data_IF_550180102962
#
_entry.id   IF_550180102962
#
_cell.length_a   1.000
_cell.length_b   1.000
_cell.length_c   1.000
_cell.angle_alpha   90.00
_cell.angle_beta   90.00
_cell.angle_gamma   90.00
#
_symmetry.space_group_name_H-M   'P 1'
#
loop_
_entity.id
_entity.type
_entity.pdbx_description
1 polymer ?
#
# COMPACT_ATOMS: atom_id res chain seq x y z
N UNK A 1 9.64 -9.88 -61.70
CA UNK A 1 7.97 -9.95 -61.24
C UNK A 1 8.89 -9.79 -59.67
N UNK A 2 9.07 -8.97 -59.16
CA UNK A 2 9.05 -8.78 -57.54
C UNK A 2 8.25 -8.82 -56.78
N UNK A 3 8.30 -9.93 -56.34
CA UNK A 3 7.44 -10.09 -54.44
C UNK A 3 7.53 -9.22 -53.64
N UNK A 4 6.30 -8.15 -53.79
CA UNK A 4 6.05 -7.59 -52.13
C UNK A 4 5.65 -8.21 -51.52
N UNK A 5 6.52 -8.29 -50.33
CA UNK A 5 5.80 -8.83 -48.96
C UNK A 5 5.01 -8.03 -48.60
N UNK A 6 3.74 -8.65 -47.79
CA UNK A 6 2.92 -8.18 -47.09
C UNK A 6 3.39 -7.05 -46.00
N UNK A 7 2.88 -5.70 -45.69
CA UNK A 7 3.68 -4.67 -44.71
C UNK A 7 3.49 -5.43 -43.30
N UNK A 8 4.29 -6.03 -42.68
CA UNK A 8 4.13 -6.41 -41.25
C UNK A 8 3.94 -5.78 -40.37
N UNK A 9 2.20 -5.18 -40.36
CA UNK A 9 1.26 -5.13 -39.01
C UNK A 9 1.71 -4.99 -37.61
N UNK A 10 2.50 -3.75 -36.99
CA UNK A 10 2.90 -3.69 -35.78
C UNK A 10 1.83 -4.41 -34.86
N UNK A 11 2.36 -5.11 -33.42
CA UNK A 11 1.32 -5.67 -33.07
C UNK A 11 0.85 -4.39 -32.31
N UNK A 12 -0.93 -4.57 -32.35
CA UNK A 12 -1.34 -3.45 -31.53
C UNK A 12 -1.37 -3.22 -29.81
N UNK A 13 -0.87 -2.19 -29.65
CA UNK A 13 -0.09 -1.44 -28.23
C UNK A 13 -1.24 -1.87 -27.28
N UNK A 14 -1.50 -2.64 -26.57
CA UNK A 14 -2.16 -3.09 -25.73
C UNK A 14 -2.69 -1.96 -24.60
N UNK A 15 -4.12 -1.95 -24.41
CA UNK A 15 -4.30 -0.81 -24.03
C UNK A 15 -3.87 -0.69 -21.97
N UNK A 16 -3.34 0.03 -21.98
CA UNK A 16 -3.16 0.45 -20.34
C UNK A 16 -4.30 0.75 -19.63
N UNK A 17 -5.56 1.04 -19.74
CA UNK A 17 -7.18 1.23 -18.99
C UNK A 17 -7.59 -0.03 -19.48
N UNK A 18 -8.76 -0.55 -18.30
CA UNK A 18 -9.71 -1.00 -18.38
C UNK A 18 -10.78 -0.21 -18.41
N UNK A 19 -11.57 -1.17 -19.11
CA UNK A 19 -13.01 -0.96 -19.31
C UNK A 19 -13.97 -0.95 -18.44
N UNK A 20 -13.72 0.22 -17.29
CA UNK A 20 -14.22 0.36 -15.73
C UNK A 20 -15.68 0.27 -15.88
N UNK A 21 -16.50 1.10 -17.05
CA UNK A 21 -18.04 0.86 -17.10
C UNK A 21 -18.69 0.01 -17.24
N UNK A 22 -17.88 -1.04 -17.66
CA UNK A 22 -18.30 -2.10 -18.27
C UNK A 22 -18.43 -3.56 -16.98
N UNK A 23 -17.10 -3.05 -16.32
CA UNK A 23 -16.92 -3.69 -14.96
C UNK A 23 -17.62 -3.24 -13.98
N UNK A 24 -17.95 -2.06 -13.38
CA UNK A 24 -18.70 -1.80 -12.64
C UNK A 24 -19.92 -2.41 -12.39
N UNK A 25 -20.78 -2.36 -13.41
CA UNK A 25 -22.13 -3.94 -13.81
C UNK A 25 -21.78 -4.73 -13.11
N UNK A 26 -20.83 -5.38 -13.48
CA UNK A 26 -20.60 -7.22 -12.98
C UNK A 26 -20.16 -6.79 -11.61
N UNK A 27 -19.26 -5.78 -11.35
CA UNK A 27 -18.94 -5.68 -9.88
C UNK A 27 -19.70 -5.29 -9.10
N UNK A 28 -20.54 -4.64 -9.04
CA UNK A 28 -22.09 -4.55 -8.29
C UNK A 28 -22.70 -5.59 -8.11
N UNK A 29 -22.94 -6.63 -9.19
CA UNK A 29 -23.50 -7.73 -9.22
C UNK A 29 -23.11 -8.93 -8.43
N UNK A 30 -21.46 -8.72 -8.12
CA UNK A 30 -20.50 -10.09 -8.04
C UNK A 30 -20.50 -9.35 -6.40
N UNK A 31 -20.38 -8.49 -5.79
CA UNK A 31 -20.24 -7.46 -4.67
C UNK A 31 -20.65 -8.09 -3.70
N UNK A 32 -20.34 -8.30 -2.57
CA UNK A 32 -20.49 -8.66 -1.27
C UNK A 32 -20.21 -7.25 -0.45
N UNK A 33 -21.27 -7.28 0.83
CA UNK A 33 -20.98 -5.91 2.25
C UNK A 33 -19.77 -6.22 3.22
N UNK A 34 -18.76 -6.04 3.47
CA UNK A 34 -18.57 -6.49 4.86
C UNK A 34 -18.57 -5.66 5.92
N UNK A 35 -18.87 -5.99 7.01
CA UNK A 35 -19.00 -5.33 8.47
C UNK A 35 -18.30 -5.87 8.88
N UNK A 36 -17.56 -4.65 9.66
CA UNK A 36 -16.41 -4.89 10.66
C UNK A 36 -15.86 -6.04 11.74
N UNK A 37 -17.23 -6.41 12.68
CA UNK A 37 -17.25 -6.83 13.77
C UNK A 37 -18.09 -8.57 13.18
N UNK A 38 -18.29 -8.68 12.74
CA UNK A 38 -18.60 -10.13 11.37
C UNK A 38 -17.55 -10.35 10.58
N UNK A 39 -17.08 -9.76 9.78
CA UNK A 39 -16.15 -10.55 9.01
C UNK A 39 -14.87 -9.92 9.01
N UNK A 40 -14.64 -9.84 10.54
CA UNK A 40 -13.14 -9.35 10.58
C UNK A 40 -12.03 -8.57 10.07
N UNK A 41 -12.94 -7.48 9.81
CA UNK A 41 -12.25 -6.36 8.78
C UNK A 41 -12.07 -5.33 10.34
N UNK A 42 -10.95 -4.94 10.10
CA UNK A 42 -10.24 -3.85 11.33
C UNK A 42 -10.88 -2.93 11.32
N UNK A 43 -10.95 -2.34 10.23
CA UNK A 43 -11.75 -1.15 9.87
C UNK A 43 -12.13 -0.72 8.50
N UNK A 44 -12.67 -0.51 8.13
CA UNK A 44 -13.35 0.19 6.56
C UNK A 44 -12.73 1.71 6.30
N UNK A 45 -12.10 1.74 5.09
CA UNK A 45 -11.76 3.29 4.79
C UNK A 45 -13.08 4.14 4.27
N UNK A 46 -12.74 5.33 5.13
CA UNK A 46 -13.77 6.74 5.30
C UNK A 46 -13.05 7.20 4.24
N UNK A 47 -12.97 6.84 3.08
CA UNK A 47 -12.04 8.12 2.15
C UNK A 47 -12.78 8.04 0.76
N UNK A 48 -14.15 9.16 0.53
CA UNK A 48 -14.87 9.00 -1.12
C UNK A 48 -13.75 8.94 -2.11
N UNK A 49 -13.01 9.45 -2.10
CA UNK A 49 -11.72 9.01 -3.20
C UNK A 49 -11.35 7.79 -3.88
N UNK A 50 -11.78 6.72 -3.22
CA UNK A 50 -11.88 5.48 -2.98
C UNK A 50 -12.27 4.34 -3.00
N UNK A 51 -12.34 4.17 -4.54
CA UNK A 51 -13.60 2.77 -5.15
C UNK A 51 -13.26 1.64 -4.94
N UNK A 52 -13.73 0.50 -4.22
CA UNK A 52 -13.35 -0.81 -4.05
C UNK A 52 -14.55 -1.49 -3.60
N UNK A 53 -14.24 -3.02 -4.41
CA UNK A 53 -15.26 -3.93 -4.24
C UNK A 53 -14.82 -5.58 -3.67
N UNK A 54 -15.19 -5.75 -2.73
CA UNK A 54 -15.33 -7.25 -1.89
C UNK A 54 -15.60 -8.14 -3.10
N UNK A 55 -15.04 -9.20 -3.70
CA UNK A 55 -15.36 -10.15 -4.59
C UNK A 55 -15.73 -11.48 -3.96
N UNK A 56 -16.32 -12.40 -3.33
CA UNK A 56 -15.98 -13.51 -3.36
C UNK A 56 -15.35 -14.31 -4.50
N UNK A 57 -14.37 -15.30 -3.62
CA UNK A 57 -13.36 -16.06 -4.48
C UNK A 57 -13.39 -17.44 -5.44
N UNK A 58 -15.47 -17.32 -5.80
CA UNK A 58 -16.18 -18.13 -6.99
C UNK A 58 -15.84 -17.24 -8.09
N UNK A 59 -15.79 -16.11 -8.09
CA UNK A 59 -16.04 -15.12 -9.40
C UNK A 59 -14.55 -14.77 -9.77
N UNK A 60 -13.57 -15.16 -8.83
CA UNK A 60 -11.86 -14.91 -9.13
C UNK A 60 -11.86 -15.12 -10.58
N UNK A 61 -11.73 -16.38 -10.97
CA UNK A 61 -11.56 -16.95 -12.24
C UNK A 61 -12.22 -15.79 -13.29
N UNK A 62 -13.34 -15.16 -13.17
CA UNK A 62 -14.10 -14.30 -14.46
C UNK A 62 -12.89 -13.23 -14.81
N UNK A 63 -11.99 -12.72 -13.67
CA UNK A 63 -11.05 -11.55 -13.41
C UNK A 63 -9.73 -12.04 -14.04
N UNK A 64 -9.25 -13.09 -14.30
CA UNK A 64 -8.05 -13.75 -14.75
C UNK A 64 -7.41 -12.88 -16.50
N UNK A 65 -8.20 -12.21 -17.03
CA UNK A 65 -8.43 -11.50 -18.24
C UNK A 65 -7.46 -10.05 -17.49
N UNK A 66 -7.71 -9.71 -16.93
CA UNK A 66 -7.38 -8.28 -16.16
C UNK A 66 -6.13 -8.47 -15.01
N UNK A 67 -5.92 -9.70 -14.54
CA UNK A 67 -4.64 -10.22 -13.72
C UNK A 67 -3.47 -9.89 -14.85
N UNK A 68 -2.65 -8.73 -14.17
CA UNK A 68 -1.32 -8.21 -14.84
C UNK A 68 -0.37 -8.32 -13.98
N UNK A 69 -0.08 -9.29 -13.17
CA UNK A 69 1.42 -8.96 -12.44
C UNK A 69 3.19 -7.87 -13.01
N UNK A 70 3.04 -7.18 -11.84
CA UNK A 70 4.07 -6.43 -12.26
C UNK A 70 3.31 -4.86 -12.91
N UNK A 71 2.55 -5.19 -13.47
CA UNK A 71 2.39 -4.15 -14.30
C UNK A 71 0.26 -3.71 -14.47
N UNK A 72 -0.18 -3.45 -13.36
CA UNK A 72 -1.67 -3.52 -13.10
C UNK A 72 -2.29 -2.34 -14.54
N UNK A 73 -3.43 -2.25 -14.57
CA UNK A 73 -3.88 -1.28 -15.23
C UNK A 73 -3.95 -0.06 -14.59
N UNK A 74 -3.75 1.36 -15.29
CA UNK A 74 -3.56 2.26 -14.13
C UNK A 74 -5.33 2.87 -13.78
N UNK A 75 -5.96 2.49 -14.29
CA UNK A 75 -7.83 2.80 -13.20
C UNK A 75 -8.12 1.65 -13.23
N UNK A 76 -7.40 0.74 -12.71
CA UNK A 76 -8.34 -0.98 -12.50
C UNK A 76 -6.90 -2.02 -11.72
N UNK A 77 -7.03 -2.46 -10.89
CA UNK A 77 -6.56 -2.98 -9.57
C UNK A 77 -7.17 -4.29 -9.03
N UNK A 78 -6.27 -5.59 -9.34
CA UNK A 78 -6.67 -6.81 -8.62
C UNK A 78 -6.10 -6.98 -7.52
N UNK A 79 -6.28 -6.52 -6.03
CA UNK A 79 -5.66 -6.56 -5.08
C UNK A 79 -5.67 -8.22 -5.10
N UNK A 80 -4.92 -9.16 -4.67
CA UNK A 80 -5.11 -10.50 -3.49
C UNK A 80 -5.28 -11.49 -4.58
N UNK A 81 -5.25 -11.30 -5.99
CA UNK A 81 -5.54 -12.40 -7.03
C UNK A 81 -5.00 -13.71 -6.76
N UNK A 82 -5.63 -14.62 -6.48
CA UNK A 82 -5.46 -15.87 -6.33
C UNK A 82 -5.09 -16.17 -4.80
N UNK A 83 -5.53 -15.37 -3.92
CA UNK A 83 -4.78 -15.46 -2.51
C UNK A 83 -5.92 -14.71 -2.13
N UNK A 84 -7.06 -15.51 -1.92
CA UNK A 84 -8.73 -14.71 -1.32
C UNK A 84 -8.30 -14.28 0.30
N UNK A 85 -8.57 -13.58 0.85
CA UNK A 85 -8.83 -12.92 2.04
C UNK A 85 -9.51 -13.79 3.16
N UNK A 86 -8.62 -14.35 4.06
CA UNK A 86 -9.45 -14.45 5.42
C UNK A 86 -9.86 -13.45 6.43
N UNK A 87 -8.89 -13.11 6.14
CA UNK A 87 -8.63 -11.50 7.56
C UNK A 87 -8.52 -10.38 7.10
N UNK A 88 -8.70 -8.83 6.70
CA UNK A 88 -8.46 -7.62 6.13
C UNK A 88 -7.98 -6.76 7.08
N UNK A 89 -7.52 -5.95 6.94
CA UNK A 89 -6.80 -4.59 7.49
C UNK A 89 -6.13 -3.55 7.02
N UNK A 90 -7.08 -2.38 6.76
CA UNK A 90 -6.91 -1.00 6.34
C UNK A 90 -6.08 -0.20 6.92
N UNK A 91 -5.37 0.84 6.60
CA UNK A 91 -4.32 1.70 7.03
C UNK A 91 -3.89 2.96 5.78
N UNK A 92 -3.47 3.85 6.58
CA UNK A 92 -2.98 4.69 6.02
C UNK A 92 -0.99 4.49 6.19
N UNK A 93 -0.62 4.14 4.89
CA UNK A 93 0.52 4.22 4.97
C UNK A 93 1.58 5.57 4.04
N UNK A 94 2.03 6.42 5.08
CA UNK A 94 2.96 7.78 4.53
C UNK A 94 3.95 7.21 3.58
N UNK A 95 3.87 7.79 2.60
CA UNK A 95 5.67 7.57 1.52
C UNK A 95 6.21 8.87 2.08
N UNK A 96 6.54 8.87 3.36
CA UNK A 96 8.24 9.98 3.18
C UNK A 96 9.30 9.44 3.08
N UNK A 97 10.23 10.66 2.97
CA UNK A 97 11.75 10.11 2.95
C UNK A 97 12.20 11.56 4.14
N UNK A 98 13.32 11.38 4.66
CA UNK A 98 13.85 12.21 5.59
C UNK A 98 15.19 12.06 5.40
N UNK A 99 15.78 13.16 4.70
CA UNK A 99 17.29 13.43 4.98
C UNK A 99 17.94 13.39 5.88
N UNK A 100 18.76 13.26 6.69
CA UNK A 100 19.14 13.32 7.96
C UNK A 100 20.63 13.92 7.30
N UNK A 101 20.62 14.85 7.97
CA UNK A 101 21.66 16.07 7.63
C UNK A 101 22.41 15.97 6.53
N UNK A 102 21.41 17.14 5.33
CA UNK A 102 22.01 17.67 4.15
C UNK A 102 23.31 18.18 4.45
N UNK A 103 23.72 18.61 3.26
CA UNK A 103 24.69 19.15 3.38
C UNK A 103 24.76 21.06 2.80
N UNK A 104 25.76 21.85 3.24
CA UNK A 104 25.41 22.94 3.54
C UNK A 104 25.28 23.52 2.20
N UNK A 105 25.56 22.68 1.31
CA UNK A 105 24.93 23.55 -0.01
C UNK A 105 23.55 23.17 -0.25
N UNK A 106 23.23 22.25 0.00
CA UNK A 106 21.61 21.99 -0.36
C UNK A 106 20.96 22.47 0.68
N UNK A 107 21.60 23.29 2.20
CA UNK A 107 20.32 24.41 2.96
C UNK A 107 20.10 25.38 1.90
N UNK A 108 21.77 25.61 1.76
CA UNK A 108 21.98 27.26 1.15
C UNK A 108 21.08 27.01 -0.08
N UNK A 109 21.05 26.20 -0.80
CA UNK A 109 20.34 26.05 -2.32
C UNK A 109 18.80 26.55 -1.97
N UNK A 110 18.45 25.69 -0.52
CA UNK A 110 17.10 25.93 -0.60
C UNK A 110 16.29 27.14 0.16
N UNK A 111 17.61 27.81 1.03
CA UNK A 111 17.29 28.97 1.58
C UNK A 111 17.00 29.82 0.13
N UNK A 112 18.58 30.29 -0.46
CA UNK A 112 18.26 30.74 -1.82
C UNK A 112 17.15 30.89 -2.63
N UNK A 113 16.35 29.38 -3.17
CA UNK A 113 15.25 29.14 -3.75
C UNK A 113 14.03 29.93 -3.00
N UNK A 114 14.03 29.78 -1.99
CA UNK A 114 13.04 30.51 -1.37
C UNK A 114 13.17 32.00 -0.99
N UNK A 115 14.28 32.26 -0.66
CA UNK A 115 14.49 33.82 -0.86
C UNK A 115 14.17 34.50 -2.32
N UNK A 116 14.37 34.17 -3.44
CA UNK A 116 14.51 34.15 -4.67
C UNK A 116 12.42 34.29 -4.96
N UNK A 117 12.01 32.94 -4.61
CA UNK A 117 10.56 33.36 -4.99
C UNK A 117 9.90 34.55 -4.30
N UNK A 118 10.09 34.64 -3.26
CA UNK A 118 9.70 35.92 -2.54
C UNK A 118 9.84 37.11 -3.29
N UNK A 119 11.02 37.44 -3.17
CA UNK A 119 11.69 38.51 -3.97
C UNK A 119 11.29 38.70 -5.61
N UNK A 120 11.32 37.02 -5.93
CA UNK A 120 10.68 37.57 -7.57
C UNK A 120 9.02 37.89 -7.45
N UNK A 121 8.47 37.43 -6.45
CA UNK A 121 7.01 37.82 -5.83
C UNK A 121 6.94 39.33 -5.62
N UNK A 122 7.74 39.82 -5.46
CA UNK A 122 7.59 41.35 -4.90
C UNK A 122 7.74 42.31 -6.36
N UNK A 123 8.60 41.71 -7.20
CA UNK A 123 9.04 42.54 -8.35
C UNK A 123 7.17 42.68 -9.14
N UNK A 124 6.46 41.70 -9.41
CA UNK A 124 5.17 41.90 -9.78
C UNK A 124 4.12 42.00 -8.89
N UNK A 125 3.75 41.25 -7.57
CA UNK A 125 2.79 41.59 -6.48
C UNK A 125 3.41 42.05 -5.19
N UNK A 126 2.47 43.47 -5.07
CA UNK A 126 2.83 43.60 -3.35
C UNK A 126 2.58 42.38 -2.22
N UNK A 127 3.68 42.35 -1.46
CA UNK A 127 3.75 41.24 -0.65
C UNK A 127 2.85 41.37 0.54
N UNK A 128 2.42 41.05 1.06
CA UNK A 128 1.36 40.58 2.45
C UNK A 128 2.39 40.56 3.26
N UNK A 129 2.07 41.69 4.84
CA UNK A 129 2.68 41.42 5.91
C UNK A 129 3.38 40.58 6.66
N UNK A 130 2.87 39.18 6.34
CA UNK A 130 3.38 38.20 6.39
C UNK A 130 4.56 37.39 5.36
N UNK A 131 4.37 37.60 4.57
CA UNK A 131 5.30 37.57 3.26
C UNK A 131 6.82 38.13 3.46
N UNK A 132 6.75 39.92 3.79
CA UNK A 132 7.26 40.61 3.99
C UNK A 132 8.30 39.87 5.02
N UNK A 133 7.68 39.69 6.27
CA UNK A 133 8.14 39.27 7.47
C UNK A 133 9.00 37.83 7.45
N UNK A 134 8.43 36.96 6.46
CA UNK A 134 9.09 35.67 5.70
C UNK A 134 10.40 35.77 5.24
N UNK A 135 10.19 36.70 4.38
CA UNK A 135 11.69 36.92 3.66
C UNK A 135 12.72 37.76 4.49
N UNK A 136 12.38 38.51 5.40
CA UNK A 136 13.66 39.23 6.34
C UNK A 136 13.84 37.81 7.25
N UNK A 137 13.14 36.93 7.81
CA UNK A 137 13.34 35.95 8.03
C UNK A 137 14.22 34.89 7.51
N UNK A 138 14.06 34.77 6.04
CA UNK A 138 14.38 33.64 5.51
C UNK A 138 16.34 34.61 5.40
N UNK A 139 16.08 35.87 4.61
CA UNK A 139 17.44 36.32 4.45
C UNK A 139 18.12 36.85 5.84
N UNK A 140 17.74 36.83 7.05
CA UNK A 140 18.35 36.37 8.50
C UNK A 140 19.09 35.15 8.69
N UNK A 141 18.17 34.06 8.36
CA UNK A 141 18.32 32.97 8.51
C UNK A 141 19.92 32.40 7.75
N UNK A 142 19.68 33.13 6.46
CA UNK A 142 20.91 32.59 4.97
C UNK A 142 22.32 33.29 5.71
N UNK A 143 21.96 34.67 6.04
CA UNK A 143 23.03 34.86 6.99
C UNK A 143 24.00 33.86 8.01
N UNK A 144 23.19 33.77 8.89
CA UNK A 144 23.33 33.47 10.02
C UNK A 144 24.32 31.74 9.61
N UNK A 145 23.28 30.68 8.79
CA UNK A 145 23.83 30.04 8.52
C UNK A 145 24.91 29.72 7.41
N UNK A 146 25.39 30.59 6.78
CA UNK A 146 26.27 31.09 6.05
C UNK A 146 27.84 31.08 7.05
N UNK A 147 27.08 31.90 7.89
CA UNK A 147 28.25 32.16 8.69
C UNK A 147 28.69 31.10 10.30
N UNK A 148 28.05 30.32 10.37
CA UNK A 148 28.15 29.64 11.04
C UNK A 148 26.99 28.34 10.91
N UNK A 149 27.68 27.58 9.63
CA UNK A 149 26.75 26.25 9.54
C UNK A 149 26.61 25.08 11.04
N UNK A 150 27.85 25.42 10.96
CA UNK A 150 27.86 23.55 12.66
C UNK A 150 26.79 24.21 13.90
N UNK A 151 26.14 25.63 13.98
CA UNK A 151 25.72 26.18 14.97
C UNK A 151 24.25 25.54 14.55
N UNK A 152 23.90 24.61 13.59
CA UNK A 152 22.40 24.48 12.88
C UNK A 152 22.64 23.23 12.60
N UNK A 153 21.39 22.48 12.98
CA UNK A 153 21.12 21.40 12.66
C UNK A 153 19.49 20.94 11.56
N UNK A 154 20.07 20.75 10.44
CA UNK A 154 19.01 20.42 9.50
C UNK A 154 18.72 19.36 8.89
N UNK A 155 17.46 19.17 8.48
CA UNK A 155 17.01 18.24 7.95
C UNK A 155 15.76 18.58 6.90
N UNK A 156 15.69 17.57 5.56
CA UNK A 156 14.90 17.58 4.31
C UNK A 156 13.86 16.89 5.12
N UNK A 157 12.84 16.86 4.54
CA UNK A 157 11.24 15.47 5.04
C UNK A 157 10.58 16.35 3.75
N UNK A 158 10.04 15.08 3.21
CA UNK A 158 8.50 15.30 2.48
C UNK A 158 7.44 15.15 3.45
N UNK A 159 7.46 14.33 4.85
CA UNK A 159 6.37 13.96 5.88
C UNK A 159 5.26 14.71 5.79
N UNK A 160 5.26 15.82 5.37
CA UNK A 160 3.90 16.67 5.56
C UNK A 160 3.20 17.24 4.09
N UNK A 161 4.19 16.48 2.88
CA UNK A 161 4.10 16.47 1.46
C UNK A 161 2.59 15.60 1.47
N UNK A 162 1.45 15.83 1.69
CA UNK A 162 0.47 15.07 1.31
C UNK A 162 0.52 13.34 0.85
N UNK A 163 1.64 12.77 0.83
CA UNK A 163 1.35 11.50 0.51
C UNK A 163 1.06 10.13 1.00
N UNK A 164 -0.40 10.23 1.29
CA UNK A 164 -1.11 9.25 1.80
C UNK A 164 -1.65 7.90 1.63
N UNK A 165 -1.15 7.03 1.27
CA UNK A 165 -1.76 5.51 0.52
C UNK A 165 -2.78 5.07 1.26
N UNK A 166 -3.72 4.57 0.99
CA UNK A 166 -4.65 3.56 1.41
C UNK A 166 -3.78 2.14 1.41
N UNK A 167 -4.24 1.68 2.32
CA UNK A 167 -3.24 0.24 2.30
C UNK A 167 -4.18 -0.76 2.66
N UNK A 168 -4.53 -2.01 2.15
CA UNK A 168 -4.85 -3.03 2.70
C UNK A 168 -3.76 -4.21 2.82
N UNK A 169 -3.60 -4.38 3.83
CA UNK A 169 -3.31 -5.97 4.57
C UNK A 169 -4.22 -6.87 4.45
N UNK A 170 -3.95 -8.18 4.25
CA UNK A 170 -4.56 -9.15 3.72
C UNK A 170 -3.84 -10.57 4.90
N UNK A 171 -4.58 -11.64 5.25
CA UNK A 171 -4.42 -12.45 5.56
C UNK A 171 -4.63 -13.73 4.64
N UNK A 172 -4.10 -14.73 4.26
CA UNK A 172 -4.69 -16.05 2.89
C UNK A 172 -3.68 -17.28 3.64
N UNK A 173 -4.34 -18.28 2.73
CA UNK A 173 -4.21 -19.70 3.35
C UNK A 173 -2.73 -19.89 2.64
N UNK A 174 -1.41 -20.53 2.29
CA UNK A 174 -1.01 -21.13 1.76
C UNK A 174 -0.81 -22.04 1.58
N UNK A 175 -1.32 -23.11 1.96
CA UNK A 175 -1.43 -24.20 2.33
C UNK A 175 -2.95 -24.94 1.54
N UNK A 176 -2.93 -25.77 1.00
CA UNK A 176 -4.53 -26.75 0.36
C UNK A 176 -5.04 -27.00 1.56
N UNK A 177 -3.74 -27.22 2.77
CA UNK A 177 -4.89 -28.39 3.96
C UNK A 177 -5.23 -26.47 4.91
N UNK A 178 -5.16 -25.41 4.47
CA UNK A 178 -5.21 -24.37 5.15
C UNK A 178 -4.59 -24.60 6.76
N UNK A 179 -3.97 -24.95 7.33
CA UNK A 179 -3.25 -24.98 8.48
C UNK A 179 -2.04 -23.81 8.66
N UNK A 180 -1.63 -23.42 6.92
CA UNK A 180 -0.07 -22.66 7.47
C UNK A 180 -1.29 -20.58 6.72
N UNK A 181 -1.07 -19.88 7.16
CA UNK A 181 -1.76 -18.49 7.34
C UNK A 181 -0.32 -17.89 7.01
N UNK A 182 -0.54 -16.65 5.69
CA UNK A 182 0.61 -15.31 5.97
C UNK A 182 0.49 -14.58 5.83
N UNK A 183 0.53 -13.91 5.84
CA UNK A 183 0.17 -11.93 5.50
C UNK A 183 1.03 -11.37 4.19
N UNK A 184 0.12 -10.35 3.24
CA UNK A 184 0.70 -9.54 2.38
C UNK A 184 -0.29 -8.18 2.82
N UNK A 185 0.43 -7.14 1.74
CA UNK A 185 0.21 -6.04 2.11
C UNK A 185 0.05 -5.37 0.71
N UNK A 186 -1.05 -4.42 0.42
CA UNK A 186 -0.96 -4.08 -1.13
C UNK A 186 -1.61 -2.61 -0.84
N UNK A 187 -0.63 -1.56 -1.67
CA UNK A 187 -1.63 -0.25 -2.01
C UNK A 187 -3.07 -0.06 -2.59
N UNK A 188 -3.52 1.03 -2.35
CA UNK A 188 -5.15 0.74 -3.15
C UNK A 188 -4.83 1.80 -3.88
N UNK A 189 -5.27 1.85 -5.02
CA UNK A 189 -5.37 3.44 -5.92
C UNK A 189 -6.58 4.18 -5.63
N UNK A 190 -5.85 5.30 -5.46
CA UNK A 190 -7.12 6.59 -5.45
C UNK A 190 -7.36 7.10 -6.56
N UNK A 191 -8.55 7.83 -6.73
CA UNK A 191 -8.39 8.79 -7.64
C UNK A 191 -8.01 10.11 -7.87
N UNK A 192 -7.75 10.36 -8.82
CA UNK A 192 -6.42 11.55 -9.39
C UNK A 192 -6.83 12.51 -10.26
N UNK A 193 -7.39 13.26 -9.71
CA UNK A 193 -7.53 14.75 -11.21
C UNK A 193 -6.16 14.94 -11.41
N UNK A 194 -6.21 15.29 -12.71
CA UNK A 194 -5.08 15.42 -14.02
C UNK A 194 -6.00 17.38 -14.31
N UNK A 195 -5.06 18.16 -14.84
CA UNK A 195 -4.75 19.53 -15.18
C UNK A 195 -5.96 19.21 -16.47
N UNK A 196 -6.78 20.32 -15.83
CA UNK A 196 -8.42 20.34 -16.60
C UNK A 196 -9.75 19.71 -15.65
N UNK A 197 -9.29 19.71 -14.16
CA UNK A 197 -10.51 18.89 -13.49
C UNK A 197 -11.04 18.47 -13.61
N UNK A 198 -10.76 16.98 -14.36
CA UNK A 198 -11.27 15.71 -14.56
C UNK A 198 -10.70 15.05 -13.65
N UNK A 199 -11.71 13.95 -12.85
CA UNK A 199 -11.30 12.56 -12.01
C UNK A 199 -11.23 11.76 -12.89
N UNK A 200 -10.16 11.63 -12.78
CA UNK A 200 -9.99 10.09 -13.54
C UNK A 200 -10.10 8.94 -12.30
N UNK A 201 -11.50 8.19 -12.70
CA UNK A 201 -11.78 7.10 -11.78
C UNK A 201 -11.32 5.40 -11.71
N UNK A 202 -10.72 5.01 -10.46
CA UNK A 202 -9.91 4.01 -10.30
C UNK A 202 -10.60 2.87 -9.33
N UNK A 203 -10.79 1.81 -9.48
CA UNK A 203 -11.12 0.70 -9.16
C UNK A 203 -10.49 -0.27 -8.33
N UNK A 204 -10.53 -1.04 -7.18
CA UNK A 204 -9.68 -1.72 -6.74
C UNK A 204 -10.95 -3.09 -6.40
N UNK A 205 -10.34 -4.05 -6.91
CA UNK A 205 -11.21 -5.47 -6.41
C UNK A 205 -10.86 -6.01 -5.49
N UNK A 206 -11.35 -6.54 -4.15
CA UNK A 206 -10.37 -7.38 -3.59
C UNK A 206 -11.11 -8.53 -3.29
N UNK A 207 -10.20 -9.71 -3.33
CA UNK A 207 -10.72 -11.25 -3.58
C UNK A 207 -10.68 -11.55 -1.93
N UNK A 208 -11.62 -12.03 -1.47
CA UNK A 208 -11.91 -12.96 -0.28
C UNK A 208 -12.63 -14.10 0.04
N UNK A 209 -12.91 -14.48 0.70
CA UNK A 209 -13.03 -16.43 1.33
C UNK A 209 -14.18 -15.59 2.49
N UNK A 210 -15.11 -16.04 1.66
CA UNK A 210 -16.51 -15.61 2.53
C UNK A 210 -16.68 -16.43 3.73
N UNK A 211 -16.28 -17.89 3.33
CA UNK A 211 -16.19 -18.60 4.55
C UNK A 211 -15.76 -18.44 5.77
N UNK A 212 -14.11 -18.08 5.42
CA UNK A 212 -13.03 -17.74 6.30
C UNK A 212 -13.45 -16.62 7.37
N UNK A 213 -13.59 -15.20 5.98
CA UNK A 213 -13.58 -13.88 6.60
C UNK A 213 -14.65 -13.72 7.83
N UNK A 214 -15.64 -14.45 7.86
CA UNK A 214 -17.02 -14.82 8.34
C UNK A 214 -16.45 -15.58 9.96
N UNK A 215 -15.61 -16.52 9.75
CA UNK A 215 -15.49 -17.08 10.82
C UNK A 215 -13.78 -16.48 11.60
N UNK A 216 -14.60 -16.44 13.37
CA UNK A 216 -13.02 -16.11 13.43
C UNK A 216 -11.60 -17.19 13.60
N UNK A 217 -10.57 -16.35 12.81
CA UNK A 217 -9.51 -16.92 12.35
C UNK A 217 -8.50 -17.43 13.24
N UNK A 218 -8.45 -18.54 14.14
CA UNK A 218 -7.46 -18.84 15.01
C UNK A 218 -6.18 -18.59 14.84
N UNK A 219 -6.10 -17.35 16.35
CA UNK A 219 -4.98 -16.99 16.71
C UNK A 219 -3.51 -18.04 16.05
N UNK A 220 -2.79 -17.68 15.35
CA UNK A 220 -1.70 -19.05 15.29
C UNK A 220 -0.64 -19.39 16.17
N UNK A 221 -0.87 -17.90 17.66
CA UNK A 221 -0.31 -18.38 18.67
C UNK A 221 -1.25 -19.55 19.78
N UNK A 222 -2.31 -19.58 19.48
CA UNK A 222 -3.31 -20.39 20.62
C UNK A 222 -3.12 -21.61 19.63
N UNK A 223 -2.91 -22.43 18.46
CA UNK A 223 -2.65 -23.63 17.52
C UNK A 223 -1.18 -23.58 17.95
N UNK A 224 0.08 -22.86 18.02
CA UNK A 224 1.37 -23.24 18.73
C UNK A 224 1.05 -23.46 20.46
N UNK A 225 0.67 -22.33 20.79
CA UNK A 225 0.36 -22.53 22.16
C UNK A 225 -0.10 -23.94 22.44
N UNK A 226 -1.06 -24.52 22.29
CA UNK A 226 -2.56 -25.67 22.23
C UNK A 226 -1.08 -26.86 21.87
N UNK A 227 -0.32 -26.73 20.76
CA UNK A 227 0.28 -27.76 19.76
C UNK A 227 1.67 -28.38 20.89
N UNK A 228 2.34 -27.25 21.68
CA UNK A 228 3.56 -26.69 22.83
C UNK A 228 2.80 -27.39 23.75
N UNK A 229 1.58 -27.03 24.13
CA UNK A 229 0.87 -27.57 25.63
C UNK A 229 1.01 -29.51 25.54
N UNK A 230 0.58 -29.84 24.17
CA UNK A 230 0.63 -31.11 24.28
C UNK A 230 2.02 -31.91 24.37
N UNK A 231 3.29 -31.52 24.39
CA UNK A 231 4.41 -31.66 25.01
C UNK A 231 4.75 -31.79 26.14
N UNK A 232 4.79 -32.88 27.02
CA UNK A 232 4.88 -33.05 28.31
C UNK A 232 6.25 -32.42 28.92
N UNK A 233 7.29 -32.73 28.21
CA UNK A 233 8.45 -32.02 28.80
C UNK A 233 9.22 -30.73 27.29
N UNK A 234 9.37 -29.85 28.52
CA UNK A 234 10.21 -28.37 27.70
C UNK A 234 11.09 -28.50 28.45
N UNK A 235 12.94 -28.41 27.74
CA UNK A 235 13.69 -28.03 28.32
C UNK A 235 14.46 -26.89 27.61
N UNK A 236 14.27 -25.74 28.60
CA UNK A 236 15.13 -24.38 28.20
C UNK A 236 16.50 -24.36 28.00
N UNK A 237 16.90 -23.95 26.66
CA UNK A 237 18.69 -23.87 26.75
C UNK A 237 18.48 -21.82 26.40
N UNK A 238 18.87 -21.25 27.00
CA UNK A 238 19.10 -19.44 26.66
C UNK A 238 17.98 -18.89 26.39
N UNK A 239 17.70 -18.56 24.76
CA UNK A 239 16.60 -18.04 24.31
C UNK A 239 15.74 -19.06 23.76
N UNK A 240 16.14 -20.21 23.82
CA UNK A 240 15.84 -21.67 23.30
C UNK A 240 14.91 -22.39 24.03
N UNK A 241 13.73 -22.72 23.94
CA UNK A 241 12.71 -24.05 24.46
C UNK A 241 12.87 -25.35 23.62
N UNK A 242 13.40 -26.15 23.47
CA UNK A 242 13.53 -27.59 22.97
C UNK A 242 12.17 -28.12 23.47
N UNK A 243 11.12 -28.34 23.02
CA UNK A 243 9.46 -29.01 23.27
C UNK A 243 9.83 -30.57 22.97
N UNK A 244 9.90 -31.75 23.81
CA UNK A 244 10.00 -33.05 23.65
C UNK A 244 8.28 -33.71 23.61
N UNK A 245 8.07 -34.68 22.97
CA UNK A 245 6.43 -34.93 23.11
C UNK A 245 7.13 -37.42 22.40
N UNK A 246 6.74 -38.01 23.49
CA UNK A 246 6.91 -39.43 22.64
C UNK A 246 6.00 -39.81 22.06
N UNK A 247 6.36 -40.23 20.61
CA UNK A 247 5.56 -40.84 19.90
C UNK A 247 4.43 -41.91 20.32
N UNK A 248 3.33 -41.95 20.05
CA UNK A 248 1.77 -42.32 20.03
C UNK A 248 1.92 -43.94 19.48
N UNK A 249 2.76 -43.93 18.35
CA UNK A 249 3.01 -45.55 17.71
C UNK A 249 4.36 -46.14 17.85
N UNK A 250 5.22 -46.16 18.85
CA UNK A 250 5.87 -46.97 19.13
C UNK A 250 6.11 -47.70 20.08
N UNK A 251 5.12 -47.93 21.37
CA UNK A 251 5.30 -48.71 22.31
C UNK A 251 3.83 -49.88 21.83
N UNK A 252 4.18 -50.40 20.51
CA UNK A 252 3.69 -51.79 20.16
C UNK A 252 4.49 -52.88 19.76
N UNK A 253 5.57 -53.18 20.14
CA UNK A 253 7.02 -53.89 20.17
C UNK A 253 7.56 -54.00 21.80
N UNK A 254 7.41 -54.68 22.32
CA UNK A 254 8.11 -55.66 23.42
C UNK A 254 8.73 -56.60 22.33
#
# INVERSE_FOLDING_TARGET
MEDQQPPKTKPAKRPDNAPIDALRLILKQQAVTLTPMVNQVSAMPVDDSLEYYFIPMQYMKQYAPYHRPGKPFKNFKLVNFNQPAISLSFFYKYKYSIQRSPTHDEVMLHLRNQRNELLNRSLFEQLSATQNEELRQVDGLMRAFRDSPDAYQACFSNYHHYYRYWTCAYRYFEDATLTQANSLTEHLLKHTERIKGQVHERVNVIFIDPHYITRPVPNDNKFIDRELDTFPLQLRQGITTLYLRKNPFTDEAA
#
